data_IF_111760481952
#
_entry.id   IF_111760481952
#
_cell.length_a   1.000
_cell.length_b   1.000
_cell.length_c   1.000
_cell.angle_alpha   90.00
_cell.angle_beta   90.00
_cell.angle_gamma   90.00
#
_symmetry.space_group_name_H-M   'P 1'
#
loop_
_entity.id
_entity.type
_entity.pdbx_description
1 polymer ?
#
# COMPACT_ATOMS: atom_id res chain seq x y z
N UNK A 1 -2.97 -5.97 -16.19
CA UNK A 1 -4.09 -5.05 -16.64
C UNK A 1 -3.68 -3.60 -16.49
N UNK A 2 -3.07 -3.29 -18.06
CA UNK A 2 -2.58 -2.14 -18.02
C UNK A 2 -3.09 -0.65 -17.57
N UNK A 3 -4.10 -0.80 -17.71
CA UNK A 3 -5.37 0.72 -17.45
C UNK A 3 -4.16 1.25 -15.86
N UNK A 4 -4.23 0.52 -14.71
CA UNK A 4 -4.02 0.77 -13.33
C UNK A 4 -2.36 1.10 -13.25
N UNK A 5 -1.52 0.48 -14.22
CA UNK A 5 -0.05 1.04 -14.01
C UNK A 5 0.34 1.97 -14.37
N UNK A 6 0.03 2.36 -14.99
CA UNK A 6 -0.02 3.96 -15.60
C UNK A 6 -0.22 5.21 -14.62
N UNK A 7 -1.39 4.58 -13.87
CA UNK A 7 -1.63 5.78 -12.60
C UNK A 7 -0.86 4.96 -11.62
N UNK A 8 -0.39 4.10 -11.28
CA UNK A 8 0.54 3.23 -10.04
C UNK A 8 1.67 3.85 -10.42
N UNK A 9 2.65 3.81 -11.28
CA UNK A 9 3.81 4.59 -11.94
C UNK A 9 3.78 6.39 -11.28
N UNK A 10 2.72 7.09 -10.68
CA UNK A 10 2.59 8.10 -10.65
C UNK A 10 2.14 8.42 -8.45
N UNK A 11 1.95 7.30 -8.19
CA UNK A 11 1.65 6.75 -7.09
C UNK A 11 2.51 6.67 -5.95
N UNK A 12 2.98 7.42 -4.74
CA UNK A 12 3.69 6.97 -3.53
C UNK A 12 2.98 6.45 -2.71
N UNK A 13 3.88 5.35 -1.73
CA UNK A 13 2.95 4.77 -0.57
C UNK A 13 3.01 5.75 0.57
N UNK A 14 3.45 6.36 0.34
CA UNK A 14 3.22 7.89 2.03
C UNK A 14 2.85 9.13 1.33
N UNK A 15 1.99 9.33 2.11
CA UNK A 15 0.87 10.84 2.11
C UNK A 15 1.88 11.86 1.80
N UNK A 16 1.81 12.80 0.58
CA UNK A 16 1.90 13.95 0.07
C UNK A 16 1.76 15.53 1.12
N UNK A 17 2.69 16.09 1.39
CA UNK A 17 2.09 17.36 1.77
C UNK A 17 1.46 17.88 1.21
N UNK A 18 -0.16 18.47 1.58
CA UNK A 18 -1.08 19.12 1.13
C UNK A 18 -2.04 17.76 -0.35
N UNK A 19 -1.60 16.81 0.39
CA UNK A 19 -2.86 15.84 -0.53
C UNK A 19 -4.32 15.97 -0.74
N UNK A 20 -4.76 16.12 -1.59
CA UNK A 20 -6.36 16.18 -1.37
C UNK A 20 -7.32 14.62 -0.79
N UNK A 21 -7.84 14.93 -0.44
CA UNK A 21 -9.36 13.96 0.20
C UNK A 21 -8.78 12.71 -1.38
N UNK A 22 -9.55 13.36 -1.99
CA UNK A 22 -9.85 11.97 -3.15
C UNK A 22 -8.37 11.54 -3.62
N UNK A 23 -7.02 12.24 -3.99
CA UNK A 23 -5.78 11.67 -4.02
C UNK A 23 -5.58 10.98 -2.87
N UNK A 24 -5.68 10.51 -2.31
CA UNK A 24 -5.91 9.58 -0.76
C UNK A 24 -6.68 8.73 -0.70
N UNK A 25 -7.72 8.87 -1.09
CA UNK A 25 -8.31 7.44 -1.65
C UNK A 25 -8.52 7.03 -2.69
N UNK A 26 -7.90 7.83 -3.52
CA UNK A 26 -7.40 7.04 -5.04
C UNK A 26 -6.13 6.19 -4.99
N UNK A 27 -5.51 6.91 -4.13
CA UNK A 27 -4.22 5.97 -3.78
C UNK A 27 -4.55 4.67 -2.85
N UNK A 28 -5.23 4.77 -1.96
CA UNK A 28 -5.68 3.83 -1.42
C UNK A 28 -6.41 2.46 -2.09
N UNK A 29 -7.31 2.82 -2.86
CA UNK A 29 -7.82 2.09 -3.86
C UNK A 29 -6.80 1.38 -5.33
N UNK A 30 -5.94 2.34 -5.20
CA UNK A 30 -5.20 1.72 -6.30
C UNK A 30 -4.07 0.81 -5.62
N UNK A 31 -3.73 0.78 -4.63
CA UNK A 31 -2.69 -0.05 -4.00
C UNK A 31 -3.31 -0.87 -3.72
N UNK A 32 -4.50 -1.07 -3.38
CA UNK A 32 -5.61 -2.20 -2.67
C UNK A 32 -5.24 -3.40 -3.93
N UNK A 33 -5.95 -2.40 -5.07
CA UNK A 33 -6.55 -3.49 -6.12
C UNK A 33 -4.87 -3.83 -6.69
N UNK A 34 -3.91 -3.07 -6.98
CA UNK A 34 -3.20 -3.29 -7.60
C UNK A 34 -1.91 -4.72 -6.65
N UNK A 35 -2.05 -4.83 -5.63
CA UNK A 35 -1.82 -5.74 -4.37
C UNK A 35 -2.78 -6.97 -4.39
N UNK A 36 -4.09 -6.56 -4.27
CA UNK A 36 -4.79 -8.14 -4.67
C UNK A 36 -4.83 -8.43 -5.76
N UNK A 37 -4.24 -8.33 -7.47
CA UNK A 37 -3.91 -8.62 -8.00
C UNK A 37 -2.76 -9.07 -8.87
N UNK A 38 -2.12 -8.55 -7.37
CA UNK A 38 -0.24 -9.97 -7.46
C UNK A 38 0.23 -9.34 -8.19
N UNK A 39 0.34 -7.21 -8.32
CA UNK A 39 1.29 -7.16 -9.20
C UNK A 39 2.55 -6.96 -7.67
N UNK A 40 3.73 -7.80 -8.65
CA UNK A 40 4.90 -8.08 -7.58
C UNK A 40 5.69 -7.02 -7.10
N UNK A 41 5.73 -5.47 -7.47
CA UNK A 41 5.89 -4.37 -6.82
C UNK A 41 5.24 -4.14 -5.35
N UNK A 42 3.73 -3.86 -5.72
CA UNK A 42 2.63 -3.42 -4.83
C UNK A 42 3.08 -4.74 -3.78
N UNK A 43 3.34 -5.99 -4.03
CA UNK A 43 3.17 -7.59 -3.28
C UNK A 43 4.33 -7.15 -1.76
N UNK A 44 5.46 -6.71 -2.77
CA UNK A 44 6.77 -6.86 -1.82
C UNK A 44 6.85 -5.58 -1.07
N UNK A 45 6.14 -4.57 -1.62
CA UNK A 45 6.21 -3.19 -0.61
C UNK A 45 5.34 -3.64 0.53
N UNK A 46 4.05 -4.05 0.08
CA UNK A 46 2.83 -4.15 1.16
C UNK A 46 4.02 -5.29 2.27
N UNK A 47 4.28 -6.62 2.02
CA UNK A 47 5.55 -7.64 2.62
C UNK A 47 6.46 -6.42 3.41
N UNK A 48 7.22 -5.57 2.93
CA UNK A 48 7.80 -5.07 3.41
C UNK A 48 7.65 -4.26 4.65
N UNK A 49 6.67 -3.60 4.26
CA UNK A 49 5.86 -2.66 5.47
C UNK A 49 5.17 -3.27 6.45
N UNK A 50 4.46 -4.56 5.88
CA UNK A 50 4.08 -5.51 7.26
C UNK A 50 4.58 -5.92 8.14
N UNK A 51 5.92 -6.51 7.43
CA UNK A 51 7.06 -6.71 8.31
C UNK A 51 7.85 -5.79 9.43
N UNK A 52 7.73 -4.56 9.14
CA UNK A 52 8.26 -3.64 9.70
C UNK A 52 7.39 -3.17 10.84
N UNK A 53 5.83 -3.35 10.55
CA UNK A 53 5.37 -2.81 11.87
C UNK A 53 5.30 -4.01 13.32
N UNK A 54 5.49 -5.48 12.35
CA UNK A 54 4.78 -6.38 13.40
C UNK A 54 6.51 -7.36 13.64
N UNK A 55 7.32 -7.04 13.34
CA UNK A 55 9.08 -7.65 13.55
C UNK A 55 9.47 -6.77 14.33
N UNK A 56 9.40 -5.05 14.14
CA UNK A 56 10.32 -4.14 14.41
C UNK A 56 10.13 -3.81 15.54
N UNK A 57 9.62 -4.44 16.12
CA UNK A 57 9.06 -4.20 17.88
C UNK A 57 9.24 -2.25 18.05
N UNK A 58 9.16 -1.40 16.66
CA UNK A 58 9.47 -0.21 16.98
C UNK A 58 8.24 0.99 17.25
N UNK A 59 8.15 1.42 18.63
CA UNK A 59 6.35 2.01 18.11
C UNK A 59 6.17 3.48 17.61
N UNK A 60 7.84 3.30 16.88
CA UNK A 60 7.53 4.71 16.10
C UNK A 60 7.69 4.01 14.67
N UNK A 61 7.58 3.35 14.07
CA UNK A 61 6.91 2.69 13.20
C UNK A 61 5.40 3.28 12.55
N UNK A 62 5.29 4.40 12.25
CA UNK A 62 3.99 4.42 11.99
C UNK A 62 4.00 4.42 10.22
N UNK A 63 2.60 3.85 10.03
CA UNK A 63 2.36 3.09 8.44
C UNK A 63 0.91 4.08 8.68
N UNK A 64 1.10 4.70 7.52
CA UNK A 64 -0.32 6.00 7.22
C UNK A 64 -1.68 5.43 7.46
N UNK A 65 -2.73 5.60 8.03
CA UNK A 65 -3.86 5.22 8.13
C UNK A 65 -4.46 4.34 6.93
N UNK A 66 -4.30 5.69 5.87
CA UNK A 66 -5.19 5.41 4.74
C UNK A 66 -4.35 3.85 3.45
N UNK A 67 -3.44 3.39 3.84
CA UNK A 67 -2.98 2.34 3.36
C UNK A 67 -2.98 0.99 4.14
N UNK A 68 -3.45 1.28 5.03
CA UNK A 68 -3.36 -0.11 6.08
C UNK A 68 -4.10 -1.20 5.45
N UNK A 69 -5.57 -0.82 5.25
CA UNK A 69 -6.36 -2.11 4.25
C UNK A 69 -5.66 -2.36 3.02
N UNK A 70 -5.17 -1.41 2.47
CA UNK A 70 -3.77 -2.33 0.65
C UNK A 70 -2.46 -2.96 1.27
N UNK A 71 -2.19 -2.70 2.67
CA UNK A 71 -1.42 -3.69 2.70
C UNK A 71 -2.05 -4.84 3.79
N UNK A 72 -2.78 -4.97 4.76
CA UNK A 72 -3.20 -5.87 5.35
C UNK A 72 -3.91 -7.06 4.42
N UNK A 73 -4.95 -6.68 3.46
CA UNK A 73 -5.40 -7.43 2.35
C UNK A 73 -4.46 -7.98 1.67
N UNK A 74 -3.48 -7.43 0.86
CA UNK A 74 -2.65 -7.79 0.27
C UNK A 74 -2.19 -9.07 0.59
N UNK A 75 -1.07 -8.93 1.70
CA UNK A 75 -0.63 -10.02 2.43
C UNK A 75 -1.83 -11.18 3.16
N UNK A 76 -2.35 -10.61 3.27
CA UNK A 76 -3.84 -11.99 4.13
C UNK A 76 -3.87 -12.52 2.89
N UNK A 77 -4.03 -12.17 1.27
CA UNK A 77 -4.57 -12.80 0.23
C UNK A 77 -3.36 -13.70 0.43
N UNK A 78 -1.87 -13.82 0.25
CA UNK A 78 -1.14 -14.78 0.25
C UNK A 78 -1.03 -15.87 1.19
N UNK A 79 -1.66 -15.26 2.54
CA UNK A 79 -1.32 -16.43 3.15
C UNK A 79 -0.06 -16.62 3.77
N UNK A 80 0.81 -15.25 3.92
CA UNK A 80 1.64 -15.47 4.61
C UNK A 80 1.83 -15.87 5.95
#
# INVERSE_FOLDING_TARGET
CDLLLNIYNKLTWDSLPNESSQAIILRSIILLNMGVNEHDKTRDEAAARFEKIFIGNNEDNFMDPNIRGAVYLTVAKRGN
#
